data_IF_329908597555
#
_entry.id   IF_329908597555
#
_cell.length_a   1.000
_cell.length_b   1.000
_cell.length_c   1.000
_cell.angle_alpha   90.00
_cell.angle_beta   90.00
_cell.angle_gamma   90.00
#
_symmetry.space_group_name_H-M   'P 1'
#
loop_
_entity.id
_entity.type
_entity.pdbx_description
1 polymer ?
#
# COMPACT_ATOMS: atom_id res chain seq x y z
N UNK A 1 -8.51 -9.90 72.63
CA UNK A 1 -8.25 -9.09 71.46
C UNK A 1 -8.86 -9.74 70.68
N UNK A 2 -10.05 -9.35 69.96
CA UNK A 2 -10.71 -9.99 68.21
C UNK A 2 -10.05 -8.64 67.51
N UNK A 3 -9.25 -9.13 66.21
CA UNK A 3 -9.03 -8.30 65.11
C UNK A 3 -9.83 -8.62 63.89
N UNK A 4 -10.39 -7.34 64.32
CA UNK A 4 -11.39 -7.48 62.90
C UNK A 4 -10.89 -7.19 61.47
N UNK A 5 -10.95 -8.36 60.53
CA UNK A 5 -9.88 -8.03 59.18
C UNK A 5 -10.96 -7.44 58.48
N UNK A 6 -11.25 -6.49 57.93
CA UNK A 6 -11.54 -5.58 57.33
C UNK A 6 -11.46 -6.12 56.10
N UNK A 7 -12.30 -6.89 54.85
CA UNK A 7 -12.36 -6.93 53.60
C UNK A 7 -12.51 -6.12 52.86
N UNK A 8 -11.38 -5.26 52.80
CA UNK A 8 -11.27 -4.18 51.52
C UNK A 8 -12.53 -4.90 50.19
N UNK A 9 -13.51 -4.79 49.69
CA UNK A 9 -14.01 -4.89 48.86
C UNK A 9 -13.95 -4.32 47.38
N UNK A 10 -13.14 -4.72 46.84
CA UNK A 10 -12.58 -3.75 45.59
C UNK A 10 -13.41 -4.18 44.37
N UNK A 11 -14.26 -2.88 44.65
CA UNK A 11 -14.56 -2.04 43.52
C UNK A 11 -13.73 -1.97 42.49
N UNK A 12 -13.80 -3.12 41.51
CA UNK A 12 -13.12 -3.09 40.02
C UNK A 12 -14.01 -2.70 38.89
N UNK A 13 -15.45 -2.68 39.36
CA UNK A 13 -16.31 -2.59 38.18
C UNK A 13 -16.10 -1.12 37.15
N UNK A 14 -15.92 -0.24 37.94
CA UNK A 14 -15.75 0.94 36.67
C UNK A 14 -14.67 1.38 35.86
N UNK A 15 -13.16 0.72 36.47
CA UNK A 15 -12.41 1.32 35.71
C UNK A 15 -11.92 0.45 34.56
N UNK A 16 -12.96 -0.95 34.57
CA UNK A 16 -12.66 -1.40 33.14
C UNK A 16 -13.10 -1.14 32.25
N UNK A 17 -14.50 -0.80 32.10
CA UNK A 17 -15.11 -0.27 30.79
C UNK A 17 -14.82 1.19 30.26
N UNK A 18 -14.25 1.79 31.05
CA UNK A 18 -14.02 3.08 30.53
C UNK A 18 -12.91 3.03 29.56
N UNK A 19 -11.59 2.12 28.88
CA UNK A 19 -10.76 2.13 27.95
C UNK A 19 -11.88 1.04 26.44
N UNK A 20 -12.97 0.56 26.73
CA UNK A 20 -13.99 0.08 25.65
C UNK A 20 -14.60 1.36 25.31
N UNK A 21 -15.45 2.08 26.43
CA UNK A 21 -16.16 3.52 25.74
C UNK A 21 -15.51 4.21 25.26
N UNK A 22 -13.75 4.55 24.95
CA UNK A 22 -13.26 5.50 24.66
C UNK A 22 -12.65 4.63 22.98
N UNK A 23 -13.11 3.77 22.87
CA UNK A 23 -13.13 2.74 21.98
C UNK A 23 -13.93 2.97 20.47
N UNK A 24 -15.34 2.86 21.83
CA UNK A 24 -16.59 2.62 20.43
C UNK A 24 -16.96 3.79 19.27
N UNK A 25 -16.49 5.13 19.62
CA UNK A 25 -16.46 5.66 18.48
C UNK A 25 -15.50 5.52 16.91
N UNK A 26 -14.62 5.02 16.95
CA UNK A 26 -13.77 4.44 16.26
C UNK A 26 -14.29 2.85 15.84
N UNK A 27 -15.12 2.13 16.42
CA UNK A 27 -15.78 0.48 16.42
C UNK A 27 -17.19 0.54 14.83
N UNK A 28 -17.56 2.00 15.37
CA UNK A 28 -19.09 2.32 15.34
C UNK A 28 -18.41 3.11 13.60
N UNK A 29 -17.54 3.83 13.50
CA UNK A 29 -16.99 3.93 12.40
C UNK A 29 -16.28 3.29 11.31
N UNK A 30 -15.26 2.43 12.38
CA UNK A 30 -14.88 1.22 11.68
C UNK A 30 -15.65 0.04 10.82
N UNK A 31 -16.87 -0.48 11.91
CA UNK A 31 -17.68 -1.25 11.14
C UNK A 31 -18.99 -0.21 10.27
N UNK A 32 -18.98 0.56 10.06
CA UNK A 32 -20.45 1.20 9.01
C UNK A 32 -19.33 1.44 7.85
N UNK A 33 -17.96 1.68 7.81
CA UNK A 33 -17.45 2.09 6.55
C UNK A 33 -16.10 0.85 5.99
N UNK A 34 -15.82 0.55 7.15
CA UNK A 34 -14.72 -0.91 6.28
C UNK A 34 -15.52 -1.74 6.46
N UNK A 35 -16.03 -2.34 8.15
CA UNK A 35 -15.98 -3.81 8.03
C UNK A 35 -17.76 -4.51 6.89
N UNK A 36 -18.88 -3.67 7.29
CA UNK A 36 -20.34 -3.49 6.85
C UNK A 36 -19.72 -3.83 5.14
N UNK A 37 -19.05 -3.02 4.09
CA UNK A 37 -18.70 -2.37 2.97
C UNK A 37 -18.18 -4.08 2.32
N UNK A 38 -17.04 -4.55 3.35
CA UNK A 38 -16.25 -5.58 3.33
C UNK A 38 -17.62 -6.64 3.18
N UNK A 39 -18.10 -7.20 4.04
CA UNK A 39 -19.76 -8.18 4.25
C UNK A 39 -20.23 -8.05 2.90
N UNK A 40 -20.70 -6.86 2.39
CA UNK A 40 -21.73 -6.73 1.56
C UNK A 40 -21.19 -7.09 -0.21
N UNK A 41 -19.73 -6.32 -0.07
CA UNK A 41 -18.94 -6.65 -1.50
C UNK A 41 -18.73 -8.62 -1.30
N UNK A 42 -18.52 -9.08 -0.20
CA UNK A 42 -18.66 -10.71 -0.65
C UNK A 42 -19.90 -11.38 -0.34
N UNK A 43 -20.82 -10.79 0.03
CA UNK A 43 -22.51 -10.84 -0.64
C UNK A 43 -22.50 -11.21 -2.00
N UNK A 44 -22.25 -10.03 -2.21
CA UNK A 44 -22.06 -9.74 -3.87
C UNK A 44 -21.43 -10.40 -4.73
N UNK A 45 -20.02 -11.12 -4.34
CA UNK A 45 -19.26 -11.68 -5.33
C UNK A 45 -19.97 -13.30 -5.43
N UNK A 46 -20.84 -13.15 -4.58
CA UNK A 46 -21.96 -14.70 -4.87
C UNK A 46 -22.76 -14.43 -5.63
N UNK A 47 -23.23 -13.55 -6.30
CA UNK A 47 -24.36 -12.84 -7.28
C UNK A 47 -23.52 -12.44 -8.29
N UNK A 48 -24.54 -12.67 -9.54
CA UNK A 48 -24.30 -11.70 -11.20
C UNK A 48 -25.36 -10.87 -10.70
N UNK A 49 -24.44 -9.42 -11.14
CA UNK A 49 -25.15 -8.30 -10.36
C UNK A 49 -24.33 -6.72 -11.55
N UNK A 50 -25.09 -5.80 -12.36
CA UNK A 50 -24.63 -5.23 -13.27
C UNK A 50 -24.53 -3.88 -12.72
N UNK A 51 -25.44 -3.43 -11.39
CA UNK A 51 -25.33 -2.36 -10.59
C UNK A 51 -26.91 -1.56 -11.05
N UNK A 52 -27.30 -2.75 -11.81
CA UNK A 52 -28.91 -1.55 -11.83
C UNK A 52 -30.03 -3.09 -12.00
N UNK A 53 -29.90 -3.65 -12.24
CA UNK A 53 -30.47 -4.80 -12.36
C UNK A 53 -30.68 -5.50 -10.47
N UNK A 54 -31.90 -6.53 -10.83
CA UNK A 54 -31.81 -7.65 -9.29
C UNK A 54 -30.49 -8.30 -9.36
N UNK A 55 -29.59 -8.16 -8.12
CA UNK A 55 -28.54 -9.38 -7.79
C UNK A 55 -29.48 -10.78 -7.91
N UNK A 56 -28.91 -11.48 -9.09
CA UNK A 56 -29.36 -13.23 -9.28
C UNK A 56 -27.78 -13.43 -8.51
N UNK A 57 -28.57 -14.91 -7.53
CA UNK A 57 -27.57 -15.36 -7.03
C UNK A 57 -26.90 -17.00 -8.04
N UNK A 58 -25.53 -16.93 -7.96
CA UNK A 58 -25.11 -17.78 -8.91
C UNK A 58 -23.54 -18.64 -8.35
N UNK A 59 -23.48 -18.46 -7.13
CA UNK A 59 -22.98 -18.64 -5.82
C UNK A 59 -21.01 -18.63 -6.23
N UNK A 60 -20.37 -19.99 -6.62
CA UNK A 60 -18.97 -19.44 -6.40
C UNK A 60 -18.45 -19.52 -8.04
N UNK A 61 -19.39 -19.36 -9.39
CA UNK A 61 -19.43 -18.85 -10.49
C UNK A 61 -18.27 -18.17 -10.40
N UNK A 62 -18.50 -16.95 -10.24
CA UNK A 62 -17.41 -15.94 -10.37
C UNK A 62 -16.09 -15.90 -9.91
N UNK A 63 -15.81 -16.69 -9.02
CA UNK A 63 -14.62 -17.24 -8.65
C UNK A 63 -14.33 -18.10 -9.64
N UNK A 64 -14.60 -18.77 -9.93
CA UNK A 64 -14.36 -20.27 -11.24
C UNK A 64 -14.02 -19.62 -12.49
N UNK A 65 -14.80 -18.54 -12.82
CA UNK A 65 -15.05 -17.61 -13.91
C UNK A 65 -13.47 -17.09 -13.75
N UNK A 66 -12.94 -15.95 -12.55
CA UNK A 66 -11.80 -15.75 -12.30
C UNK A 66 -10.27 -16.47 -12.81
N UNK A 67 -10.70 -17.35 -12.13
CA UNK A 67 -9.12 -18.70 -12.28
C UNK A 67 -9.19 -19.30 -13.40
N UNK A 68 -10.54 -18.99 -14.32
CA UNK A 68 -10.52 -20.05 -15.90
C UNK A 68 -10.16 -19.20 -16.71
N UNK A 69 -11.04 -18.12 -17.02
CA UNK A 69 -11.71 -17.45 -18.08
C UNK A 69 -10.76 -16.38 -18.15
N UNK A 70 -10.50 -15.50 -16.68
CA UNK A 70 -9.82 -14.38 -16.67
C UNK A 70 -8.24 -13.93 -17.22
N UNK A 71 -7.84 -13.90 -18.52
CA UNK A 71 -6.21 -13.81 -18.64
C UNK A 71 -5.41 -13.13 -17.67
N UNK A 72 -6.15 -12.46 -17.45
CA UNK A 72 -4.87 -10.84 -16.53
C UNK A 72 -5.44 -11.25 -15.05
N UNK A 73 -6.35 -11.94 -14.22
CA UNK A 73 -6.36 -12.20 -13.15
C UNK A 73 -5.01 -13.04 -12.73
N UNK A 74 -4.39 -13.98 -12.90
CA UNK A 74 -2.92 -14.62 -12.80
C UNK A 74 -1.98 -14.09 -12.96
N UNK A 75 -1.73 -12.89 -14.33
CA UNK A 75 -1.29 -12.28 -14.30
C UNK A 75 -0.90 -11.11 -12.92
N UNK A 76 -2.02 -10.46 -12.50
CA UNK A 76 -1.80 -9.77 -11.89
C UNK A 76 -1.04 -10.52 -10.23
N UNK A 77 -1.71 -11.48 -10.04
CA UNK A 77 -1.25 -12.18 -9.34
C UNK A 77 0.12 -12.19 -9.06
N UNK A 78 0.76 -12.53 -10.17
CA UNK A 78 2.53 -12.23 -10.62
C UNK A 78 2.88 -11.43 -10.39
N UNK A 79 2.37 -10.29 -11.08
CA UNK A 79 3.01 -8.73 -10.69
C UNK A 79 3.04 -8.51 -9.10
N UNK A 80 1.95 -8.77 -8.42
CA UNK A 80 1.66 -8.53 -7.02
C UNK A 80 2.45 -9.56 -6.47
N UNK A 81 3.11 -10.53 -6.49
CA UNK A 81 4.04 -11.08 -6.07
C UNK A 81 5.66 -10.77 -6.23
N UNK A 82 5.60 -10.61 -7.32
CA UNK A 82 7.01 -9.70 -7.65
C UNK A 82 7.27 -8.25 -7.17
N UNK A 83 6.43 -7.53 -7.30
CA UNK A 83 6.09 -6.12 -6.61
C UNK A 83 6.27 -6.24 -4.92
N UNK A 84 5.75 -7.19 -3.90
CA UNK A 84 5.90 -7.65 -2.95
C UNK A 84 7.16 -8.13 -2.05
N UNK A 85 7.95 -9.10 -3.28
CA UNK A 85 9.37 -9.46 -3.47
C UNK A 85 10.01 -8.53 -3.52
N UNK A 86 9.74 -7.82 -4.07
CA UNK A 86 10.96 -6.23 -4.61
C UNK A 86 10.97 -5.18 -3.99
N UNK A 87 9.71 -4.64 -3.91
CA UNK A 87 9.45 -3.10 -3.33
C UNK A 87 9.66 -3.37 -1.99
N UNK A 88 8.75 -4.31 -1.20
CA UNK A 88 9.01 -4.48 0.28
C UNK A 88 10.40 -4.79 0.67
N UNK A 89 11.20 -5.64 0.39
CA UNK A 89 12.95 -4.67 1.10
C UNK A 89 13.23 -3.78 0.45
N UNK A 90 13.07 -3.43 -0.58
CA UNK A 90 14.01 -1.86 -1.10
C UNK A 90 13.52 -1.21 -0.26
N UNK A 91 12.18 -0.74 0.35
CA UNK A 91 11.85 -0.04 1.17
C UNK A 91 12.23 0.00 2.52
N UNK A 92 12.10 -1.04 2.81
CA UNK A 92 12.41 -1.50 4.24
C UNK A 92 13.90 -1.31 4.83
N UNK A 93 14.67 -1.75 3.89
CA UNK A 93 16.46 -1.90 3.69
C UNK A 93 16.45 -0.47 3.71
N UNK A 94 16.34 0.27 2.21
CA UNK A 94 16.37 2.31 1.68
C UNK A 94 16.08 2.41 3.28
N UNK A 95 14.90 2.47 3.83
CA UNK A 95 14.42 3.10 4.86
C UNK A 95 15.49 2.90 6.14
N UNK A 96 15.98 2.00 6.41
CA UNK A 96 17.33 1.40 7.30
C UNK A 96 18.43 2.11 7.21
N UNK A 97 18.77 2.02 6.08
CA UNK A 97 20.02 2.83 5.58
C UNK A 97 20.18 4.36 5.84
N UNK A 98 18.83 4.72 5.86
CA UNK A 98 18.91 6.27 5.90
C UNK A 98 18.46 6.69 7.22
N UNK A 99 17.73 5.78 8.47
CA UNK A 99 17.46 5.97 9.45
C UNK A 99 18.66 6.22 10.18
N UNK A 100 19.43 5.02 9.92
CA UNK A 100 20.79 4.94 10.29
C UNK A 100 21.68 5.95 9.72
N UNK A 101 21.67 6.22 8.90
CA UNK A 101 22.23 7.47 8.71
C UNK A 101 22.21 8.81 9.36
N UNK A 102 20.58 8.97 8.83
CA UNK A 102 20.30 9.88 10.00
C UNK A 102 20.15 10.38 11.79
N UNK A 103 20.38 9.04 11.33
CA UNK A 103 20.99 9.33 13.59
C UNK A 103 22.51 8.71 13.77
N UNK A 104 22.83 9.12 12.42
CA UNK A 104 24.80 8.94 12.96
C UNK A 104 24.56 10.69 12.96
N UNK A 105 26.22 10.79 14.14
CA UNK A 105 26.94 12.14 14.18
C UNK A 105 27.54 12.73 13.54
N UNK A 106 27.95 12.17 12.06
CA UNK A 106 28.79 11.87 10.97
C UNK A 106 27.90 12.72 9.96
N UNK A 107 26.58 13.20 9.96
CA UNK A 107 26.28 13.62 9.16
C UNK A 107 25.83 15.29 9.57
N UNK A 108 26.58 15.93 8.95
CA UNK A 108 26.56 17.44 8.76
C UNK A 108 25.12 18.26 8.46
N UNK A 109 24.84 18.79 8.45
CA UNK A 109 23.31 19.29 8.31
C UNK A 109 22.01 18.42 8.15
N UNK A 110 21.65 17.39 9.53
CA UNK A 110 20.93 16.11 9.51
C UNK A 110 19.38 16.98 9.06
N UNK A 111 18.71 18.08 9.35
CA UNK A 111 17.58 18.38 9.53
C UNK A 111 17.35 19.04 7.92
N UNK A 112 18.22 19.03 6.96
CA UNK A 112 18.23 19.58 5.54
C UNK A 112 17.75 17.59 4.94
N UNK A 113 18.76 17.08 5.29
CA UNK A 113 18.25 15.54 4.68
C UNK A 113 17.09 15.05 5.04
N UNK A 114 16.41 15.48 6.54
CA UNK A 114 15.39 14.84 6.66
C UNK A 114 14.03 15.38 5.95
N UNK A 115 14.43 16.75 5.66
CA UNK A 115 13.28 17.40 4.63
C UNK A 115 13.43 16.81 3.57
N UNK A 116 14.74 17.00 2.90
CA UNK A 116 14.59 16.10 1.67
C UNK A 116 14.06 14.85 1.56
N UNK A 117 14.21 13.94 2.57
CA UNK A 117 13.51 12.80 2.76
C UNK A 117 12.52 12.91 2.49
N UNK A 118 11.45 13.41 3.62
CA UNK A 118 10.12 13.86 3.39
C UNK A 118 9.37 14.89 2.68
N UNK A 119 10.09 15.51 1.68
CA UNK A 119 9.85 16.14 0.52
C UNK A 119 8.98 15.53 -0.64
N UNK A 120 9.44 14.22 -0.89
CA UNK A 120 8.65 13.17 -2.21
C UNK A 120 7.54 12.63 -1.39
N UNK A 121 6.75 12.61 -0.17
CA UNK A 121 5.91 12.56 0.99
C UNK A 121 4.56 13.62 0.80
N UNK A 122 5.23 14.47 0.71
CA UNK A 122 4.47 15.89 0.96
C UNK A 122 3.85 15.95 -0.70
N UNK A 123 4.81 15.32 -1.47
CA UNK A 123 4.28 15.67 -3.20
C UNK A 123 3.26 14.59 -3.44
N UNK A 124 2.06 15.69 -4.34
CA UNK A 124 0.91 14.86 -5.17
C UNK A 124 1.92 13.95 -5.52
N UNK A 125 0.63 12.46 -5.27
CA UNK A 125 1.52 11.10 -6.24
C UNK A 125 0.90 11.39 -7.54
N UNK A 126 -0.05 12.73 -8.05
CA UNK A 126 0.14 12.75 -9.62
C UNK A 126 1.04 12.82 -10.12
N UNK A 127 1.42 14.37 -9.42
CA UNK A 127 2.33 14.85 -9.81
C UNK A 127 3.80 14.13 -10.34
N UNK A 128 4.19 13.05 -9.12
CA UNK A 128 5.39 12.19 -9.19
C UNK A 128 5.22 11.25 -10.59
N UNK A 129 3.61 11.01 -10.55
CA UNK A 129 3.39 10.01 -11.81
C UNK A 129 3.72 10.78 -12.67
N UNK A 130 3.21 11.95 -13.53
CA UNK A 130 4.10 12.94 -14.49
C UNK A 130 5.47 13.10 -14.85
N UNK A 131 5.77 13.36 -13.74
CA UNK A 131 7.16 13.55 -13.76
C UNK A 131 7.96 12.59 -14.52
N UNK A 132 7.49 10.95 -14.09
CA UNK A 132 8.01 9.68 -14.35
C UNK A 132 7.77 9.36 -15.95
N UNK A 133 6.57 9.87 -15.93
CA UNK A 133 5.89 9.85 -17.64
C UNK A 133 7.15 10.60 -18.48
N UNK A 134 7.47 11.75 -18.08
CA UNK A 134 8.40 12.57 -18.56
C UNK A 134 10.01 12.40 -18.87
N UNK A 135 10.08 11.56 -17.67
CA UNK A 135 11.82 11.38 -17.39
C UNK A 135 11.76 9.98 -18.43
N UNK A 136 10.74 9.24 -18.52
CA UNK A 136 10.92 7.44 -19.27
C UNK A 136 10.23 7.87 -20.50
N UNK A 137 9.74 8.96 -20.85
CA UNK A 137 9.09 9.06 -22.17
C UNK A 137 10.24 8.53 -23.25
N UNK A 138 9.31 7.69 -24.22
CA UNK A 138 10.25 6.61 -25.31
C UNK A 138 11.32 7.74 -26.34
N UNK A 139 9.99 8.72 -26.81
CA UNK A 139 11.38 9.56 -27.70
C UNK A 139 12.14 10.66 -27.39
N UNK A 140 11.37 11.41 -26.00
CA UNK A 140 12.02 12.85 -25.97
C UNK A 140 12.40 12.55 -24.30
N UNK A 141 12.32 11.32 -23.58
CA UNK A 141 12.37 11.38 -22.28
C UNK A 141 14.18 11.22 -21.62
N UNK A 142 14.46 12.34 -20.62
CA UNK A 142 15.65 12.33 -20.36
C UNK A 142 16.43 10.89 -20.15
N UNK A 143 16.00 9.93 -19.78
CA UNK A 143 16.76 8.85 -19.47
C UNK A 143 17.22 8.21 -20.77
N UNK A 144 16.23 7.67 -21.40
CA UNK A 144 16.66 7.53 -22.76
C UNK A 144 17.72 8.20 -23.72
N UNK A 145 17.62 9.79 -23.52
CA UNK A 145 18.82 10.43 -23.87
C UNK A 145 20.22 10.19 -23.60
N UNK A 146 19.98 10.18 -21.89
CA UNK A 146 21.17 10.19 -21.00
C UNK A 146 21.63 8.48 -21.54
N UNK A 147 20.80 7.18 -21.28
CA UNK A 147 21.52 6.04 -21.58
C UNK A 147 21.79 5.77 -22.90
N UNK A 148 21.42 6.47 -24.04
CA UNK A 148 21.64 6.61 -25.44
C UNK A 148 23.25 6.78 -25.53
N UNK A 149 23.34 8.16 -25.00
CA UNK A 149 24.62 9.18 -25.28
C UNK A 149 25.93 8.45 -24.22
N UNK A 150 25.23 7.90 -23.41
CA UNK A 150 26.39 6.92 -22.71
C UNK A 150 26.68 5.83 -23.72
N UNK A 151 26.03 5.37 -24.59
CA UNK A 151 26.18 3.96 -25.33
C UNK A 151 25.82 2.51 -24.67
N UNK A 152 25.09 2.96 -23.49
CA UNK A 152 24.48 2.29 -22.70
C UNK A 152 23.30 1.37 -23.61
N UNK A 153 22.52 2.28 -24.42
CA UNK A 153 21.80 0.93 -25.01
C UNK A 153 21.82 1.85 -26.51
N UNK A 154 21.79 1.19 -28.05
CA UNK A 154 21.72 1.63 -28.94
C UNK A 154 20.49 2.34 -29.56
N UNK A 155 19.45 2.17 -29.32
CA UNK A 155 18.01 2.71 -29.40
C UNK A 155 17.71 3.14 -27.79
N UNK A 156 16.27 4.20 -28.20
CA UNK A 156 15.77 4.34 -27.31
C UNK A 156 14.99 3.33 -26.56
N UNK A 157 14.38 2.92 -25.31
CA UNK A 157 13.62 1.90 -25.01
C UNK A 157 12.16 1.79 -24.63
N UNK A 158 11.38 1.65 -24.85
CA UNK A 158 9.98 2.04 -24.42
C UNK A 158 10.05 1.48 -22.57
N UNK A 159 9.92 2.08 -21.85
CA UNK A 159 10.30 1.81 -20.79
C UNK A 159 8.81 1.73 -20.27
N UNK A 160 7.90 2.81 -20.56
CA UNK A 160 6.21 2.59 -19.94
C UNK A 160 5.58 1.69 -20.98
N UNK A 161 5.80 1.09 -21.88
CA UNK A 161 4.67 0.15 -23.05
C UNK A 161 5.24 -1.18 -23.14
N UNK A 162 6.29 -1.19 -22.34
CA UNK A 162 6.73 -2.82 -22.29
C UNK A 162 6.53 -3.51 -20.92
N UNK A 163 6.22 -4.84 -20.91
CA UNK A 163 5.48 -4.89 -19.54
C UNK A 163 7.05 -5.06 -18.62
N UNK A 164 8.22 -5.74 -19.34
CA UNK A 164 9.32 -5.75 -18.30
C UNK A 164 10.27 -4.78 -18.07
N UNK A 165 10.12 -3.64 -18.81
CA UNK A 165 10.81 -2.18 -18.27
C UNK A 165 9.83 -1.34 -17.59
N UNK A 166 8.35 -1.40 -17.68
CA UNK A 166 7.38 -0.95 -17.16
C UNK A 166 7.73 -1.21 -15.41
N UNK A 167 8.09 -2.99 -14.99
CA UNK A 167 7.87 -3.46 -13.91
C UNK A 167 8.76 -3.06 -13.26
N UNK A 168 10.09 -2.89 -13.44
CA UNK A 168 11.45 -1.94 -13.10
C UNK A 168 11.59 -0.40 -12.99
N UNK A 169 10.51 0.29 -14.09
CA UNK A 169 10.33 1.57 -13.73
C UNK A 169 9.75 2.12 -11.89
N UNK A 170 8.37 1.12 -12.49
CA UNK A 170 7.59 0.81 -10.48
C UNK A 170 8.14 0.80 -9.42
N UNK A 171 9.30 -0.68 -9.58
CA UNK A 171 9.33 -1.04 -8.45
C UNK A 171 10.96 0.00 -7.89
N UNK A 172 11.82 1.03 -9.03
CA UNK A 172 12.63 1.54 -8.42
C UNK A 172 11.82 3.09 -7.78
#
# INVERSE_FOLDING_TARGET
>A
MTSVSLRRKHKLTGKKVWPYLFLIPFFVIYLSFNFYPLIYSFVISLTQWDGFTEPVFVGLSNFVNIFTDDPYFLKSIENTLLFMLFNAPFVLIGGLILATMLNSKLIRGRNVFQLATFLPYLTIPVAIGVLFMLLFDWNSGLINRIFVSLGIFQEPVNFLGLPGPARFVVIM
#
